data_IF_043825767910
#
_entry.id   IF_043825767910
#
_cell.length_a   1.000
_cell.length_b   1.000
_cell.length_c   1.000
_cell.angle_alpha   90.00
_cell.angle_beta   90.00
_cell.angle_gamma   90.00
#
_symmetry.space_group_name_H-M   'P 1'
#
loop_
_entity.id
_entity.type
_entity.pdbx_description
1 polymer ?
#
# COMPACT_ATOMS: atom_id res chain seq x y z
N UNK A 1 -52.26 -3.72 -34.98
CA UNK A 1 -50.94 -4.46 -33.78
C UNK A 1 -51.87 -4.28 -32.60
N UNK A 2 -51.78 -4.78 -31.80
CA UNK A 2 -53.09 -4.99 -30.43
C UNK A 2 -51.42 -4.85 -29.39
N UNK A 3 -51.73 -3.66 -28.86
CA UNK A 3 -50.18 -3.45 -27.32
C UNK A 3 -50.42 -4.29 -26.29
N UNK A 4 -51.68 -5.26 -26.30
CA UNK A 4 -51.97 -5.62 -24.74
C UNK A 4 -51.28 -6.77 -25.16
N UNK A 5 -50.96 -7.56 -26.82
CA UNK A 5 -50.02 -8.83 -27.25
C UNK A 5 -48.52 -8.58 -26.68
N UNK A 6 -47.95 -7.53 -27.02
CA UNK A 6 -46.41 -7.16 -26.94
C UNK A 6 -46.59 -6.38 -24.96
N UNK A 7 -47.15 -5.67 -24.42
CA UNK A 7 -47.18 -5.89 -23.24
C UNK A 7 -47.19 -7.33 -22.59
N UNK A 8 -47.97 -8.18 -22.49
CA UNK A 8 -47.86 -9.65 -22.22
C UNK A 8 -46.38 -10.59 -22.32
N UNK A 9 -46.35 -10.35 -24.07
CA UNK A 9 -44.53 -10.45 -24.17
C UNK A 9 -44.15 -10.13 -23.49
N UNK A 10 -43.71 -8.80 -23.69
CA UNK A 10 -42.70 -8.23 -22.49
C UNK A 10 -42.93 -8.60 -21.04
N UNK A 11 -43.94 -9.45 -20.34
CA UNK A 11 -44.20 -9.50 -18.80
C UNK A 11 -43.53 -10.81 -18.83
N UNK A 12 -43.70 -11.56 -19.77
CA UNK A 12 -43.27 -12.85 -20.04
C UNK A 12 -42.01 -13.16 -20.16
N UNK A 13 -41.25 -12.37 -20.55
CA UNK A 13 -39.81 -12.19 -20.95
C UNK A 13 -38.96 -11.52 -19.64
N UNK A 14 -39.63 -10.92 -18.90
CA UNK A 14 -38.88 -10.16 -18.07
C UNK A 14 -39.32 -11.16 -16.64
N UNK A 15 -40.28 -11.60 -16.66
CA UNK A 15 -40.25 -12.74 -15.86
C UNK A 15 -39.61 -13.65 -15.89
N UNK A 16 -39.53 -14.59 -17.07
CA UNK A 16 -38.34 -15.09 -17.37
C UNK A 16 -36.57 -15.15 -16.55
N UNK A 17 -36.33 -13.72 -16.97
CA UNK A 17 -35.15 -12.85 -16.68
C UNK A 17 -34.73 -12.85 -15.10
N UNK A 18 -36.18 -12.30 -14.77
CA UNK A 18 -36.31 -12.00 -12.88
C UNK A 18 -35.78 -13.55 -12.12
N UNK A 19 -36.23 -14.65 -12.93
CA UNK A 19 -36.70 -15.87 -12.62
C UNK A 19 -34.69 -16.50 -12.64
N UNK A 20 -34.39 -16.44 -14.03
CA UNK A 20 -32.84 -16.64 -14.28
C UNK A 20 -31.94 -16.10 -13.03
N UNK A 21 -32.23 -14.58 -13.18
CA UNK A 21 -31.50 -13.66 -12.39
C UNK A 21 -31.32 -13.97 -10.72
N UNK A 22 -32.65 -14.31 -10.29
CA UNK A 22 -32.52 -15.12 -8.73
C UNK A 22 -31.99 -16.33 -8.87
N UNK A 23 -31.93 -17.07 -9.49
CA UNK A 23 -31.03 -18.34 -9.35
C UNK A 23 -29.88 -18.24 -9.32
N UNK A 24 -28.96 -17.50 -11.04
CA UNK A 24 -27.88 -17.25 -10.69
C UNK A 24 -26.85 -16.55 -9.55
N UNK A 25 -27.61 -15.47 -9.12
CA UNK A 25 -27.39 -14.82 -7.76
C UNK A 25 -26.92 -15.72 -6.73
N UNK A 26 -27.50 -16.52 -5.70
CA UNK A 26 -26.70 -17.08 -5.04
C UNK A 26 -25.64 -18.34 -5.26
N UNK A 27 -25.71 -18.79 -6.25
CA UNK A 27 -24.87 -19.78 -7.20
C UNK A 27 -23.51 -18.96 -7.65
N UNK A 28 -23.37 -17.55 -8.02
CA UNK A 28 -22.15 -16.96 -8.34
C UNK A 28 -21.48 -16.66 -7.01
N UNK A 29 -22.24 -16.36 -6.14
CA UNK A 29 -22.03 -16.23 -4.60
C UNK A 29 -20.95 -17.33 -4.04
N UNK A 30 -21.19 -18.21 -4.04
CA UNK A 30 -21.09 -20.28 -3.75
C UNK A 30 -20.02 -20.29 -4.39
N UNK A 31 -19.80 -20.22 -5.76
CA UNK A 31 -18.46 -20.09 -6.84
C UNK A 31 -16.88 -19.62 -6.33
N UNK A 32 -17.81 -18.29 -6.44
CA UNK A 32 -16.77 -17.03 -6.47
C UNK A 32 -16.19 -16.92 -4.84
N UNK A 33 -17.26 -17.84 -3.66
CA UNK A 33 -16.44 -17.47 -1.89
C UNK A 33 -16.12 -18.98 -2.39
N UNK A 34 -15.74 -20.34 -2.83
CA UNK A 34 -15.26 -21.45 -3.10
C UNK A 34 -13.80 -21.08 -3.46
N UNK A 35 -13.74 -20.11 -4.43
CA UNK A 35 -12.18 -19.80 -5.19
C UNK A 35 -11.61 -18.82 -4.18
N UNK A 36 -12.26 -17.96 -4.22
CA UNK A 36 -11.46 -16.83 -2.54
C UNK A 36 -11.01 -17.87 -1.69
N UNK A 37 -11.61 -18.50 -1.26
CA UNK A 37 -11.54 -19.83 -0.29
C UNK A 37 -9.82 -20.45 -0.44
N UNK A 38 -9.65 -20.72 -1.81
CA UNK A 38 -9.17 -21.70 -1.81
C UNK A 38 -7.76 -21.12 -2.29
N UNK A 39 -7.88 -19.86 -2.99
CA UNK A 39 -6.97 -18.88 -3.53
C UNK A 39 -6.12 -17.79 -2.74
N UNK A 40 -7.14 -17.41 -1.40
CA UNK A 40 -6.35 -16.53 -0.36
C UNK A 40 -5.42 -17.55 0.89
N UNK A 41 -6.13 -18.52 0.71
CA UNK A 41 -5.34 -19.25 1.74
C UNK A 41 -3.65 -19.23 1.34
N UNK A 42 -3.06 -18.93 2.32
CA UNK A 42 -1.40 -18.73 2.07
C UNK A 42 -0.77 -19.80 2.37
N UNK A 43 -1.08 -20.95 1.38
CA UNK A 43 -0.53 -22.43 1.19
C UNK A 43 0.52 -22.23 -0.12
N UNK A 44 1.58 -23.04 0.23
CA UNK A 44 2.34 -23.62 -0.92
C UNK A 44 1.78 -23.92 -2.12
N UNK A 45 1.87 -23.55 -3.29
CA UNK A 45 1.06 -23.55 -4.45
C UNK A 45 0.29 -22.35 -4.78
N UNK A 46 -0.47 -21.83 -3.75
CA UNK A 46 -1.35 -20.53 -4.41
C UNK A 46 -0.79 -19.52 -4.90
N UNK A 47 -1.54 -18.54 -5.76
CA UNK A 47 -1.67 -17.57 -6.27
C UNK A 47 -0.88 -16.60 -5.46
N UNK A 48 -1.98 -16.44 -4.23
CA UNK A 48 -1.72 -15.43 -3.22
C UNK A 48 -0.27 -16.11 -2.26
N UNK A 49 0.29 -17.09 -2.35
CA UNK A 49 1.43 -17.04 -1.31
C UNK A 49 2.64 -16.98 -2.42
N UNK A 50 2.52 -17.47 -4.12
CA UNK A 50 4.18 -16.80 -4.24
C UNK A 50 3.59 -14.63 -4.51
N UNK A 51 2.50 -14.15 -4.73
CA UNK A 51 2.67 -12.67 -4.30
C UNK A 51 3.14 -12.63 -2.76
N UNK A 52 3.02 -13.24 -1.95
CA UNK A 52 3.16 -12.76 -0.48
C UNK A 52 5.18 -13.40 -0.39
N UNK A 53 5.21 -14.03 -1.16
CA UNK A 53 6.92 -14.67 -1.02
C UNK A 53 7.17 -13.24 -1.50
N UNK A 54 7.30 -13.34 -3.11
CA UNK A 54 8.45 -12.25 -4.04
C UNK A 54 6.65 -10.92 -4.31
N UNK A 55 6.50 -10.39 -3.61
CA UNK A 55 5.99 -8.96 -3.88
C UNK A 55 6.62 -7.92 -5.11
N UNK A 56 6.08 -8.43 -6.61
CA UNK A 56 6.73 -7.67 -7.75
C UNK A 56 6.22 -6.44 -7.59
N UNK A 57 5.58 -5.78 -7.08
CA UNK A 57 5.17 -4.67 -7.28
C UNK A 57 6.19 -3.53 -6.33
N UNK A 58 6.78 -2.38 -7.03
CA UNK A 58 7.95 -1.87 -6.36
C UNK A 58 7.13 -0.86 -5.62
N UNK A 59 7.85 -0.96 -4.34
CA UNK A 59 7.38 0.21 -3.02
C UNK A 59 8.48 1.22 -2.86
N UNK A 60 7.40 2.15 -2.94
CA UNK A 60 9.02 3.62 -3.20
C UNK A 60 8.17 4.16 -1.64
N UNK A 61 9.82 4.71 -1.08
CA UNK A 61 9.21 5.88 0.61
C UNK A 61 9.60 6.45 0.14
N UNK A 62 9.23 7.63 0.59
CA UNK A 62 9.24 9.21 0.48
C UNK A 62 9.68 9.74 1.30
N UNK A 63 10.53 10.43 1.65
CA UNK A 63 11.31 11.35 2.91
C UNK A 63 11.20 12.70 2.95
N UNK A 64 10.44 13.46 3.98
CA UNK A 64 10.47 14.73 3.96
C UNK A 64 11.21 15.26 5.13
N UNK A 65 12.58 16.09 5.16
CA UNK A 65 12.75 16.56 5.82
C UNK A 65 13.02 17.82 6.18
N UNK A 66 12.20 18.69 7.43
CA UNK A 66 12.52 20.15 8.17
C UNK A 66 13.55 20.53 8.29
N UNK A 67 14.63 21.71 7.57
CA UNK A 67 15.76 22.41 7.64
C UNK A 67 15.23 23.47 8.20
N UNK A 68 15.85 23.36 9.03
CA UNK A 68 16.08 24.63 10.37
C UNK A 68 17.07 25.80 10.11
N UNK A 69 16.43 26.33 9.29
CA UNK A 69 17.18 27.67 9.23
C UNK A 69 17.98 28.62 9.97
N UNK A 70 17.76 28.97 11.32
CA UNK A 70 18.01 29.87 12.36
C UNK A 70 18.51 28.58 14.02
N UNK A 71 19.14 27.86 13.56
CA UNK A 71 19.62 26.70 14.42
C UNK A 71 20.62 27.48 15.81
N UNK A 72 21.22 28.43 15.12
CA UNK A 72 21.98 28.94 16.35
C UNK A 72 21.19 29.96 17.08
N UNK A 73 19.80 30.06 16.78
CA UNK A 73 19.35 31.28 17.94
C UNK A 73 17.99 30.71 18.75
N UNK A 74 17.70 29.43 18.08
CA UNK A 74 17.09 28.34 18.35
C UNK A 74 17.80 27.98 19.85
N UNK A 75 19.06 27.26 19.51
CA UNK A 75 19.65 27.04 20.65
C UNK A 75 20.07 28.06 21.59
N UNK A 76 20.76 29.00 21.47
CA UNK A 76 21.08 29.90 22.17
C UNK A 76 20.05 30.82 22.89
N UNK A 77 19.38 30.76 22.18
CA UNK A 77 18.13 32.11 22.79
C UNK A 77 16.52 31.74 22.96
N UNK A 78 16.20 30.08 22.73
CA UNK A 78 15.22 29.64 22.60
C UNK A 78 13.94 30.14 21.95
N UNK A 79 13.99 30.67 20.40
CA UNK A 79 13.44 31.37 19.67
C UNK A 79 12.51 30.59 18.95
N UNK A 80 11.64 30.64 18.50
CA UNK A 80 10.77 29.57 17.83
C UNK A 80 11.50 29.48 16.37
N UNK A 81 11.73 27.86 15.79
CA UNK A 81 12.37 27.49 14.63
C UNK A 81 11.64 27.89 13.59
N UNK A 82 12.63 28.40 12.66
CA UNK A 82 12.12 28.55 11.26
C UNK A 82 12.40 27.53 10.47
N UNK A 83 11.68 26.51 9.70
CA UNK A 83 11.94 25.23 9.29
C UNK A 83 11.41 25.66 7.80
N UNK A 84 12.03 24.89 7.15
CA UNK A 84 11.96 24.32 5.23
C UNK A 84 11.87 23.36 5.04
N UNK A 85 10.71 22.69 4.09
CA UNK A 85 10.27 21.44 4.17
C UNK A 85 11.41 21.30 3.08
N UNK A 86 12.48 20.22 3.01
CA UNK A 86 13.05 19.65 1.82
C UNK A 86 13.09 18.05 1.63
N UNK A 87 11.96 17.96 0.25
CA UNK A 87 12.17 16.18 0.10
C UNK A 87 11.15 16.35 -1.88
N UNK A 88 10.86 15.45 -2.11
CA UNK A 88 11.29 14.03 -1.78
C UNK A 88 12.35 13.67 -2.01
N UNK A 89 12.94 12.77 -0.48
CA UNK A 89 13.96 11.74 -0.94
C UNK A 89 13.15 10.37 -0.90
N UNK A 90 13.40 10.02 -2.32
CA UNK A 90 12.87 8.53 -2.37
C UNK A 90 13.72 7.45 -2.71
N UNK A 91 13.41 6.63 -1.52
CA UNK A 91 14.47 4.87 -1.40
C UNK A 91 13.29 4.08 -2.05
N UNK A 92 13.70 2.91 -2.86
CA UNK A 92 12.90 1.82 -3.36
C UNK A 92 13.27 1.14 -2.27
N UNK A 93 12.27 0.59 -1.46
CA UNK A 93 11.90 -1.14 -0.74
C UNK A 93 12.58 -2.08 -1.58
N UNK A 94 13.47 -3.13 -1.41
CA UNK A 94 13.94 -4.21 -1.83
C UNK A 94 13.11 -5.04 -0.93
N UNK A 95 11.85 -5.85 -1.04
CA UNK A 95 11.53 -6.80 -0.48
C UNK A 95 12.24 -7.97 -1.08
N UNK A 96 13.14 -8.24 -0.04
CA UNK A 96 14.16 -9.43 0.20
C UNK A 96 13.23 -10.87 0.28
N UNK A 97 13.35 -11.71 -0.21
CA UNK A 97 12.03 -12.73 -0.51
C UNK A 97 12.47 -13.61 1.33
N UNK A 98 11.34 -13.66 2.11
CA UNK A 98 11.46 -14.36 3.16
C UNK A 98 11.97 -15.80 3.04
N UNK A 99 13.62 -15.53 3.16
CA UNK A 99 14.21 -17.06 3.61
C UNK A 99 14.01 -18.10 5.13
N UNK A 100 13.53 -18.89 5.01
CA UNK A 100 13.41 -20.04 6.32
C UNK A 100 11.43 -19.36 6.84
N UNK A 101 10.55 -19.55 6.17
CA UNK A 101 9.24 -19.46 6.11
C UNK A 101 8.96 -20.81 7.08
N UNK A 102 9.43 -20.82 8.70
CA UNK A 102 9.10 -21.82 9.35
C UNK A 102 7.81 -21.53 10.23
N UNK A 103 6.62 -22.43 9.94
CA UNK A 103 5.42 -22.26 10.88
C UNK A 103 5.69 -21.86 11.57
N UNK A 104 6.26 -22.23 12.73
CA UNK A 104 6.06 -21.66 14.31
C UNK A 104 7.23 -20.08 14.82
N UNK A 105 8.14 -19.43 13.54
CA UNK A 105 8.45 -18.50 13.79
C UNK A 105 8.90 -17.64 12.37
N UNK A 106 8.07 -16.32 12.22
CA UNK A 106 8.48 -15.33 11.17
C UNK A 106 9.77 -14.77 11.49
N UNK A 107 11.01 -14.64 10.43
CA UNK A 107 12.45 -14.18 10.64
C UNK A 107 11.84 -12.87 10.38
N UNK A 108 12.80 -12.13 10.78
CA UNK A 108 12.59 -10.72 10.20
C UNK A 108 13.13 -10.51 8.81
N UNK A 109 11.85 -9.47 8.11
CA UNK A 109 12.36 -9.59 6.64
C UNK A 109 13.16 -8.80 6.61
N UNK A 110 14.27 -8.70 5.80
CA UNK A 110 15.59 -7.77 5.52
C UNK A 110 15.44 -6.94 4.47
N UNK A 111 14.60 -5.53 5.01
CA UNK A 111 14.37 -4.72 4.44
C UNK A 111 15.57 -4.02 3.63
N UNK A 112 16.21 -3.84 2.53
CA UNK A 112 17.01 -3.07 2.03
C UNK A 112 16.57 -1.83 1.11
N UNK A 113 16.87 -0.85 1.86
CA UNK A 113 16.17 0.20 1.01
C UNK A 113 17.31 1.20 0.34
N UNK A 114 16.89 1.13 -1.45
CA UNK A 114 17.82 1.39 -2.38
C UNK A 114 17.45 2.86 -2.74
N UNK A 115 18.52 3.77 -2.64
CA UNK A 115 18.17 5.19 -3.15
C UNK A 115 17.88 5.59 -4.89
N UNK A 116 16.23 5.81 -4.85
CA UNK A 116 16.20 6.46 -6.28
C UNK A 116 16.31 7.97 -6.97
N UNK A 117 17.43 8.46 -7.31
CA UNK A 117 18.01 9.50 -7.64
C UNK A 117 16.67 10.14 -9.10
N UNK A 118 16.47 9.53 -9.52
CA UNK A 118 15.11 10.04 -10.94
C UNK A 118 14.09 10.97 -9.92
N UNK A 119 13.44 9.71 -8.68
CA UNK A 119 12.42 10.55 -8.49
C UNK A 119 12.64 11.31 -6.91
N UNK A 120 13.82 11.87 -6.98
CA UNK A 120 14.65 12.33 -5.29
C UNK A 120 14.76 14.17 -5.83
N UNK A 121 14.66 14.86 -4.98
CA UNK A 121 15.38 16.38 -5.69
C UNK A 121 16.59 15.84 -5.50
N UNK A 122 16.98 16.74 -6.30
CA UNK A 122 18.16 16.91 -6.80
C UNK A 122 19.13 17.52 -5.56
N UNK A 123 20.09 16.78 -4.60
CA UNK A 123 21.14 16.85 -3.63
C UNK A 123 21.89 18.03 -3.63
N UNK A 124 21.11 19.28 -3.65
CA UNK A 124 21.66 20.58 -3.03
C UNK A 124 22.16 20.85 -1.77
N UNK A 125 22.81 19.98 -1.25
CA UNK A 125 23.18 20.22 0.47
C UNK A 125 24.65 20.40 0.56
N UNK A 126 24.80 21.59 1.21
CA UNK A 126 25.51 22.19 1.68
C UNK A 126 25.57 21.53 3.32
N UNK A 127 26.20 21.91 4.22
CA UNK A 127 26.67 21.14 5.55
C UNK A 127 25.46 20.81 6.05
N UNK A 128 24.59 20.05 6.72
CA UNK A 128 23.80 19.51 7.11
C UNK A 128 23.47 20.11 8.61
N UNK A 129 22.34 20.76 8.70
CA UNK A 129 22.22 21.67 10.49
C UNK A 129 20.62 20.79 11.29
N UNK A 130 20.49 20.04 10.94
CA UNK A 130 19.48 18.94 11.67
C UNK A 130 20.17 18.72 13.16
N UNK A 131 19.43 19.16 14.26
CA UNK A 131 19.16 18.63 15.69
C UNK A 131 19.66 17.08 15.73
N UNK A 132 20.56 16.72 16.80
CA UNK A 132 21.31 15.37 17.07
C UNK A 132 19.87 14.17 17.12
N UNK A 133 19.31 13.45 16.85
CA UNK A 133 18.46 13.22 17.50
C UNK A 133 18.75 12.17 18.72
N UNK A 134 19.82 12.20 19.91
CA UNK A 134 20.05 12.10 20.82
C UNK A 134 19.91 12.68 21.88
N UNK A 135 19.57 14.20 21.54
CA UNK A 135 19.37 15.50 22.26
C UNK A 135 17.80 15.19 22.67
N UNK A 136 16.70 14.69 21.88
CA UNK A 136 15.10 15.12 21.95
C UNK A 136 14.90 14.03 22.62
N UNK A 137 15.59 13.48 23.81
CA UNK A 137 14.83 12.38 24.92
C UNK A 137 14.93 13.11 26.43
N UNK A 138 14.98 14.63 26.21
CA UNK A 138 14.87 15.39 27.87
C UNK A 138 13.51 16.42 27.50
N UNK A 139 13.15 16.27 26.94
CA UNK A 139 12.18 17.43 26.57
C UNK A 139 10.41 16.92 26.41
N UNK A 140 10.72 15.03 27.11
CA UNK A 140 8.93 15.18 27.31
C UNK A 140 8.96 14.71 29.23
#
# INVERSE_FOLDING_TARGET
CNVRCGLAAGAALGALVAVLGGILIPVGKTVIRSTVEKEAVLEPGTTAYDNWVSADAPVYRQFWFFHVKNPEEVVKNGTTPVVEERGPYTYRTRYLPKENVTTATTPPSPSCCRWAPSLSRPCRWGRRTTPSPASTWWLL
#
